data_IF_645855660584
#
_entry.id   IF_645855660584
#
_cell.length_a   1.000
_cell.length_b   1.000
_cell.length_c   1.000
_cell.angle_alpha   90.00
_cell.angle_beta   90.00
_cell.angle_gamma   90.00
#
_symmetry.space_group_name_H-M   'P 1'
#
loop_
_entity.id
_entity.type
_entity.pdbx_description
1 polymer ?
#
# COMPACT_ATOMS: atom_id res chain seq x y z
N UNK A 1 -11.14 7.63 34.22
CA UNK A 1 -11.93 8.51 33.47
C UNK A 1 -10.49 9.48 33.20
N UNK A 2 -10.20 9.91 32.16
CA UNK A 2 -8.52 10.71 31.68
C UNK A 2 -9.75 12.15 31.17
N UNK A 3 -10.08 13.05 31.36
CA UNK A 3 -10.45 14.24 30.93
C UNK A 3 -10.18 14.71 29.35
N UNK A 4 -10.36 13.92 28.81
CA UNK A 4 -10.46 14.50 27.15
C UNK A 4 -11.32 15.51 26.43
N UNK A 5 -12.62 15.19 26.96
CA UNK A 5 -14.05 15.75 25.92
C UNK A 5 -14.16 16.75 26.63
N UNK A 6 -13.35 17.67 27.53
CA UNK A 6 -13.59 19.24 27.84
C UNK A 6 -12.76 19.84 27.20
N UNK A 7 -11.55 19.90 26.32
CA UNK A 7 -10.84 20.37 25.63
C UNK A 7 -11.58 21.34 24.32
N UNK A 8 -12.03 19.86 23.68
CA UNK A 8 -12.93 19.99 22.44
C UNK A 8 -14.29 20.90 22.37
N UNK A 9 -15.01 21.14 23.45
CA UNK A 9 -15.72 21.80 23.65
C UNK A 9 -15.33 23.73 24.02
N UNK A 10 -14.20 23.80 24.10
CA UNK A 10 -13.35 25.03 24.36
C UNK A 10 -13.09 26.13 22.98
N UNK A 11 -13.16 24.99 21.68
CA UNK A 11 -12.57 25.63 19.99
C UNK A 11 -13.94 26.19 19.82
N UNK A 12 -15.10 25.42 20.35
CA UNK A 12 -16.12 26.28 19.53
C UNK A 12 -16.72 28.11 19.82
N UNK A 13 -15.24 28.69 19.50
CA UNK A 13 -16.08 29.97 19.53
C UNK A 13 -14.83 30.56 18.40
N UNK A 14 -15.61 31.47 16.99
CA UNK A 14 -14.82 32.23 16.45
C UNK A 14 -14.12 31.48 15.19
N UNK A 15 -14.74 30.86 14.07
CA UNK A 15 -15.41 30.75 12.88
C UNK A 15 -15.75 29.86 12.44
N UNK A 16 -16.65 30.02 11.66
CA UNK A 16 -17.68 29.18 10.46
C UNK A 16 -16.71 28.62 9.61
N UNK A 17 -15.50 27.85 9.60
CA UNK A 17 -15.61 27.13 8.44
C UNK A 17 -15.55 25.46 9.06
N UNK A 18 -16.28 24.58 8.17
CA UNK A 18 -16.47 23.23 8.65
C UNK A 18 -15.74 22.43 7.77
N UNK A 19 -14.72 22.43 9.37
CA UNK A 19 -13.41 21.47 8.57
C UNK A 19 -14.00 20.21 8.77
N UNK A 20 -13.19 19.28 7.25
CA UNK A 20 -13.74 18.02 6.75
C UNK A 20 -13.46 16.83 7.54
N UNK A 21 -12.28 17.06 8.43
CA UNK A 21 -11.29 15.82 8.82
C UNK A 21 -11.67 16.17 10.40
N UNK A 22 -12.11 17.32 11.00
CA UNK A 22 -12.48 17.97 12.29
C UNK A 22 -14.00 17.40 12.39
N UNK A 23 -14.86 17.44 11.79
CA UNK A 23 -16.41 16.84 11.35
C UNK A 23 -15.93 14.91 11.89
N UNK A 24 -14.96 14.73 10.60
CA UNK A 24 -14.58 13.49 10.92
C UNK A 24 -14.32 12.23 12.08
N UNK A 25 -13.28 13.36 13.20
CA UNK A 25 -13.10 13.35 14.51
C UNK A 25 -14.01 13.27 15.59
N UNK A 26 -15.01 14.30 15.34
CA UNK A 26 -16.47 14.32 16.64
C UNK A 26 -17.53 13.40 16.02
N UNK A 27 -17.70 12.62 14.66
CA UNK A 27 -18.13 11.27 14.62
C UNK A 27 -17.47 9.61 14.58
N UNK A 28 -16.12 10.03 15.11
CA UNK A 28 -15.54 8.64 16.04
C UNK A 28 -15.92 8.90 17.31
N UNK A 29 -15.77 10.06 18.00
CA UNK A 29 -16.46 9.81 19.33
C UNK A 29 -18.17 9.82 19.56
N UNK A 30 -18.30 9.87 18.73
CA UNK A 30 -20.23 9.57 18.63
C UNK A 30 -20.15 8.25 18.02
N UNK A 31 -19.91 7.27 18.55
CA UNK A 31 -20.41 5.62 17.65
C UNK A 31 -22.04 5.64 18.37
N UNK A 32 -22.64 5.98 17.78
CA UNK A 32 -23.88 5.45 17.81
C UNK A 32 -24.36 5.83 16.27
N UNK A 33 -24.43 4.70 15.95
CA UNK A 33 -25.75 4.38 14.29
C UNK A 33 -25.66 5.40 13.34
N UNK A 34 -24.80 5.49 12.22
CA UNK A 34 -24.94 6.34 11.20
C UNK A 34 -24.46 5.19 9.57
N UNK A 35 -25.32 3.97 9.40
CA UNK A 35 -25.21 4.00 7.83
C UNK A 35 -26.35 3.65 7.72
N UNK A 36 -27.22 4.88 7.57
CA UNK A 36 -28.21 5.45 7.11
C UNK A 36 -28.37 7.07 6.11
N UNK A 37 -29.07 6.90 5.14
CA UNK A 37 -29.14 7.78 3.96
C UNK A 37 -27.61 8.89 3.73
N UNK A 38 -27.15 9.12 2.53
CA UNK A 38 -26.59 9.98 2.11
C UNK A 38 -24.43 9.53 2.39
N UNK A 39 -24.55 8.78 2.26
CA UNK A 39 -22.36 8.49 1.59
C UNK A 39 -22.34 9.14 1.03
N UNK A 40 -22.58 8.77 -0.45
CA UNK A 40 -21.97 9.68 -1.71
C UNK A 40 -22.05 11.15 -1.04
N UNK A 41 -22.35 11.87 0.18
CA UNK A 41 -22.55 13.23 0.18
C UNK A 41 -21.42 13.97 1.54
N UNK A 42 -21.01 12.37 2.24
CA UNK A 42 -20.43 12.62 3.35
C UNK A 42 -18.70 13.09 2.48
N UNK A 43 -17.75 13.94 3.48
CA UNK A 43 -16.57 13.78 3.09
C UNK A 43 -15.38 12.76 3.45
N UNK A 44 -14.18 12.50 2.72
CA UNK A 44 -13.64 11.71 2.50
C UNK A 44 -13.07 11.03 4.15
N UNK A 45 -12.98 12.05 4.81
CA UNK A 45 -11.92 11.38 6.39
C UNK A 45 -13.51 11.16 6.94
N UNK A 46 -14.31 11.51 7.27
CA UNK A 46 -15.49 11.24 8.14
C UNK A 46 -15.97 9.50 7.07
N UNK A 47 -15.48 8.65 5.96
CA UNK A 47 -16.09 7.75 5.19
C UNK A 47 -14.83 6.63 5.94
N UNK A 48 -13.35 7.40 5.71
CA UNK A 48 -12.59 6.49 6.12
C UNK A 48 -12.45 6.55 7.68
N UNK A 49 -13.10 7.28 8.48
CA UNK A 49 -13.15 7.06 9.69
C UNK A 49 -14.36 6.50 10.50
N UNK A 50 -15.51 6.84 9.67
CA UNK A 50 -16.56 5.59 9.52
C UNK A 50 -16.40 4.13 9.59
N UNK A 51 -15.66 4.20 8.15
CA UNK A 51 -14.82 2.91 8.14
C UNK A 51 -14.39 2.27 9.64
N UNK A 52 -13.00 2.94 10.14
CA UNK A 52 -12.48 2.82 10.52
C UNK A 52 -13.44 2.47 12.33
N UNK A 53 -14.14 3.47 12.46
CA UNK A 53 -15.83 3.49 13.54
C UNK A 53 -16.53 2.07 13.22
N UNK A 54 -16.94 1.86 12.15
CA UNK A 54 -17.77 0.72 12.13
C UNK A 54 -17.57 -0.65 11.96
N UNK A 55 -16.62 -0.89 13.19
CA UNK A 55 -16.07 -2.04 13.22
C UNK A 55 -16.11 -3.10 14.65
N UNK A 56 -17.38 -2.77 15.00
CA UNK A 56 -18.12 -3.53 16.40
C UNK A 56 -17.96 -4.57 15.39
N UNK A 57 -17.12 -5.59 15.41
CA UNK A 57 -17.48 -7.33 15.15
C UNK A 57 -18.61 -7.59 14.05
N UNK A 58 -18.79 -6.88 13.10
CA UNK A 58 -20.26 -7.18 12.34
C UNK A 58 -19.29 -8.02 11.31
N UNK A 59 -19.43 -9.36 11.51
CA UNK A 59 -19.35 -10.25 10.40
C UNK A 59 -20.24 -9.49 9.30
N UNK A 60 -20.06 -9.49 8.14
CA UNK A 60 -20.83 -8.78 7.00
C UNK A 60 -20.35 -7.41 6.82
N UNK A 61 -19.13 -7.49 5.57
CA UNK A 61 -19.43 -6.46 4.29
C UNK A 61 -20.62 -7.02 3.88
N UNK A 62 -21.53 -6.59 3.38
CA UNK A 62 -23.18 -7.20 2.67
C UNK A 62 -23.09 -5.79 2.02
N UNK A 63 -22.68 -4.36 1.55
CA UNK A 63 -22.94 -3.56 0.87
C UNK A 63 -22.05 -3.12 0.74
N UNK A 64 -21.43 -2.79 -0.74
CA UNK A 64 -20.35 -2.23 -1.38
C UNK A 64 -19.28 -2.20 -1.16
N UNK A 65 -18.25 -3.31 -1.08
CA UNK A 65 -16.71 -3.80 -1.10
C UNK A 65 -16.08 -2.52 -1.85
N UNK A 66 -16.67 -2.25 -2.81
CA UNK A 66 -16.21 -1.10 -4.18
C UNK A 66 -16.25 0.19 -2.94
N UNK A 67 -16.87 0.73 -2.54
CA UNK A 67 -17.00 1.53 -1.43
C UNK A 67 -15.97 1.64 -0.17
N UNK A 68 -15.65 0.67 0.14
CA UNK A 68 -14.78 0.01 1.11
C UNK A 68 -13.15 0.50 0.75
N UNK A 69 -13.36 -0.54 -0.80
CA UNK A 69 -11.55 -0.17 -1.89
C UNK A 69 -11.74 1.54 -1.92
N UNK A 70 -12.71 2.32 -2.10
CA UNK A 70 -12.07 3.74 -2.60
C UNK A 70 -11.56 4.48 -1.57
N UNK A 71 -11.85 4.20 -0.28
CA UNK A 71 -12.05 4.06 1.67
C UNK A 71 -10.32 3.92 1.78
N UNK A 72 -10.08 2.63 1.51
CA UNK A 72 -8.89 1.78 1.56
C UNK A 72 -7.36 2.42 0.50
N UNK A 73 -7.85 2.74 -0.65
CA UNK A 73 -6.73 3.23 -1.59
C UNK A 73 -6.67 4.63 -1.16
N UNK A 74 -6.93 5.30 -0.62
CA UNK A 74 -6.68 6.60 0.01
C UNK A 74 -5.54 6.44 0.62
N UNK A 75 -5.61 5.48 1.78
CA UNK A 75 -4.13 5.37 2.51
C UNK A 75 -3.59 4.11 1.90
N UNK A 76 -2.47 5.17 2.22
CA UNK A 76 -1.15 5.21 1.88
C UNK A 76 -0.09 4.50 2.55
N UNK A 77 0.29 3.62 2.61
CA UNK A 77 1.92 3.30 3.40
C UNK A 77 2.96 4.46 3.32
N UNK A 78 3.31 5.01 4.58
CA UNK A 78 4.38 6.11 4.52
C UNK A 78 5.71 5.07 5.76
N UNK A 79 6.80 6.15 5.15
CA UNK A 79 7.81 5.68 6.33
C UNK A 79 7.60 5.76 7.58
N UNK A 80 7.36 4.57 8.56
CA UNK A 80 7.50 4.52 9.91
C UNK A 80 8.73 5.01 10.79
N UNK A 81 8.33 5.84 11.94
CA UNK A 81 9.58 5.89 13.03
C UNK A 81 9.98 4.75 13.27
N UNK A 82 11.02 4.54 14.21
CA UNK A 82 11.86 3.89 15.00
C UNK A 82 11.07 3.14 15.58
N UNK A 83 9.78 3.67 16.47
CA UNK A 83 8.99 2.96 17.59
C UNK A 83 7.92 2.11 16.66
N UNK A 84 7.37 2.41 15.67
CA UNK A 84 5.98 2.17 14.87
C UNK A 84 6.58 0.91 14.21
N UNK A 85 5.44 -0.17 14.11
CA UNK A 85 5.61 -1.42 13.13
C UNK A 85 4.93 -0.82 11.97
N UNK A 86 4.00 0.12 11.24
CA UNK A 86 4.08 1.11 10.39
C UNK A 86 3.01 2.28 10.25
N UNK A 87 3.09 2.89 9.86
CA UNK A 87 2.20 4.31 9.16
C UNK A 87 1.39 4.36 7.74
N UNK A 88 0.48 4.71 8.55
CA UNK A 88 -0.83 5.35 6.79
C UNK A 88 -1.06 6.52 7.03
N UNK A 89 -1.41 7.14 5.67
CA UNK A 89 -1.51 8.76 5.34
C UNK A 89 -2.41 8.44 4.41
N UNK A 90 -3.72 9.57 4.73
CA UNK A 90 -4.14 9.94 3.48
C UNK A 90 -4.31 11.55 3.33
N UNK A 91 -4.23 12.22 2.36
CA UNK A 91 -4.36 13.76 1.90
C UNK A 91 -5.42 13.67 1.54
N UNK A 92 -6.41 15.20 1.70
CA UNK A 92 -7.42 15.50 1.32
C UNK A 92 -7.29 16.53 0.22
N UNK A 93 -8.56 16.93 -0.62
CA UNK A 93 -8.63 18.08 -1.52
C UNK A 93 -8.13 19.48 -0.90
N UNK A 94 -9.23 19.27 0.67
CA UNK A 94 -8.90 20.44 1.17
C UNK A 94 -7.85 21.01 2.17
N UNK A 95 -7.18 20.00 2.09
CA UNK A 95 -5.11 20.13 2.60
C UNK A 95 -5.22 19.46 3.92
N UNK A 96 -6.43 18.94 4.81
CA UNK A 96 -6.06 18.26 5.60
C UNK A 96 -5.97 16.91 5.23
N UNK A 97 -5.10 16.35 6.27
CA UNK A 97 -4.57 15.30 6.63
C UNK A 97 -4.72 14.38 7.73
N UNK A 98 -4.77 13.02 7.25
CA UNK A 98 -5.45 11.56 8.44
C UNK A 98 -3.90 10.95 8.11
N UNK A 99 -3.67 10.82 9.36
CA UNK A 99 -2.29 9.27 9.62
C UNK A 99 -2.62 8.66 10.87
N UNK A 100 -2.16 7.48 10.36
CA UNK A 100 -2.47 6.45 11.39
C UNK A 100 -1.32 5.68 11.50
N UNK A 101 -0.65 5.85 12.98
CA UNK A 101 0.50 5.29 13.20
C UNK A 101 0.21 3.97 14.05
N UNK A 102 0.85 3.06 13.90
CA UNK A 102 1.04 1.71 14.85
C UNK A 102 1.98 1.36 15.06
N UNK A 103 2.36 1.26 16.53
CA UNK A 103 3.56 1.42 17.34
C UNK A 103 4.46 -0.48 17.14
N UNK A 104 5.12 -0.79 18.03
CA UNK A 104 5.54 -2.13 17.54
C UNK A 104 5.07 -3.18 18.59
N UNK A 105 4.62 -2.05 19.56
CA UNK A 105 3.27 -3.08 20.82
C UNK A 105 2.05 -2.81 20.54
N UNK A 106 1.66 -2.75 18.84
CA UNK A 106 0.76 -2.88 18.14
C UNK A 106 -0.73 -1.71 18.88
N UNK A 107 -0.46 -0.83 19.62
CA UNK A 107 -1.37 0.04 20.21
C UNK A 107 -1.46 1.33 18.74
N UNK A 108 -2.12 2.16 18.70
CA UNK A 108 -2.99 2.40 17.28
C UNK A 108 -3.00 4.12 17.59
N UNK A 109 -2.17 5.03 17.12
CA UNK A 109 -2.68 6.16 17.16
C UNK A 109 -3.23 7.12 16.05
N UNK A 110 -4.22 8.00 16.07
CA UNK A 110 -5.21 8.68 14.76
C UNK A 110 -4.84 9.67 14.73
N UNK A 111 -4.09 10.17 14.02
CA UNK A 111 -3.73 12.01 14.52
C UNK A 111 -4.90 12.26 12.64
N UNK A 112 -5.36 13.08 12.85
CA UNK A 112 -5.60 14.48 12.10
C UNK A 112 -5.02 15.80 12.19
N UNK A 113 -4.55 16.42 10.91
CA UNK A 113 -3.95 17.29 10.58
C UNK A 113 -5.16 18.53 9.86
N UNK A 114 -5.10 19.42 10.41
CA UNK A 114 -6.26 20.89 9.65
C UNK A 114 -5.51 21.28 8.51
N UNK A 115 -6.09 21.90 7.82
CA UNK A 115 -5.14 22.43 6.43
C UNK A 115 -4.95 23.66 6.92
N UNK A 116 -5.47 24.26 8.39
CA UNK A 116 -4.59 25.47 9.15
C UNK A 116 -3.24 24.96 9.50
N UNK A 117 -2.82 23.48 9.84
CA UNK A 117 -1.98 22.56 10.35
C UNK A 117 -1.99 22.15 12.18
N UNK A 118 -3.22 22.72 12.50
CA UNK A 118 -3.94 22.34 13.80
C UNK A 118 -3.92 20.71 13.65
N UNK A 119 -3.11 20.11 15.02
CA UNK A 119 -3.61 18.58 15.00
C UNK A 119 -4.50 17.83 15.96
N UNK A 120 -4.66 16.76 15.93
CA UNK A 120 -5.70 16.26 16.77
C UNK A 120 -5.30 14.67 16.68
N UNK A 121 -4.98 14.46 18.04
CA UNK A 121 -4.97 12.89 18.07
C UNK A 121 -6.04 12.15 18.76
N UNK A 122 -6.56 10.93 18.43
CA UNK A 122 -7.12 10.18 19.05
C UNK A 122 -6.32 8.54 19.15
N UNK A 123 -7.06 8.35 20.72
CA UNK A 123 -5.99 6.30 20.55
C UNK A 123 -7.57 5.81 20.69
N UNK A 124 -8.04 4.81 20.16
CA UNK A 124 -8.75 4.20 19.72
C UNK A 124 -8.79 3.35 21.02
N UNK A 125 -10.38 2.28 21.34
CA UNK A 125 -10.18 1.82 22.56
C UNK A 125 -9.94 0.34 22.22
N UNK A 126 -9.24 -0.80 23.31
CA UNK A 126 -8.45 -1.75 22.85
C UNK A 126 -9.24 -2.89 22.19
N UNK A 127 -10.26 -2.73 22.22
CA UNK A 127 -11.19 -4.08 21.09
C UNK A 127 -11.29 -3.18 19.80
N UNK A 128 -11.38 -1.90 19.56
CA UNK A 128 -11.57 -1.77 18.01
C UNK A 128 -10.00 -1.40 17.54
N UNK A 129 -8.63 -1.16 18.66
CA UNK A 129 -7.71 -1.00 17.72
C UNK A 129 -7.47 -3.09 17.11
N UNK A 130 -7.56 -3.82 17.43
CA UNK A 130 -7.51 -5.45 16.88
C UNK A 130 -8.49 -5.18 15.52
N UNK A 131 -9.38 -4.70 14.98
CA UNK A 131 -10.09 -4.86 13.99
C UNK A 131 -9.74 -4.16 13.10
N UNK A 132 -8.83 -2.75 13.60
CA UNK A 132 -8.27 -1.60 12.89
C UNK A 132 -7.11 -2.30 12.13
N UNK A 133 -6.77 -2.77 13.14
CA UNK A 133 -4.91 -3.87 12.92
C UNK A 133 -4.99 -4.69 11.46
N UNK A 134 -6.17 -5.62 11.52
CA UNK A 134 -5.96 -5.75 10.31
C UNK A 134 -6.49 -5.96 9.01
N UNK A 135 -6.77 -4.45 9.22
CA UNK A 135 -7.33 -3.47 7.99
C UNK A 135 -6.19 -2.46 7.71
N UNK A 136 -5.01 -2.81 8.11
CA UNK A 136 -4.46 -1.76 7.79
C UNK A 136 -3.41 -2.44 7.09
N UNK A 137 -2.64 -1.14 5.71
CA UNK A 137 -1.14 -2.57 5.17
C UNK A 137 -0.09 -2.53 6.41
N UNK A 138 0.49 -2.93 7.23
CA UNK A 138 1.07 -2.86 8.55
C UNK A 138 1.90 -4.23 8.69
N UNK A 139 2.75 -4.93 9.05
CA UNK A 139 3.97 -5.86 9.36
C UNK A 139 4.08 -5.87 10.64
N UNK A 140 3.24 -7.51 11.09
CA UNK A 140 3.22 -7.55 12.76
C UNK A 140 4.33 -8.54 12.61
N UNK A 141 4.31 -8.62 14.10
CA UNK A 141 5.71 -9.90 14.48
C UNK A 141 4.31 -11.09 15.18
N UNK A 142 4.39 -12.02 14.34
CA UNK A 142 3.22 -12.85 14.35
C UNK A 142 3.91 -14.18 14.46
N UNK A 143 3.70 -15.46 15.20
CA UNK A 143 4.88 -16.75 15.06
C UNK A 143 4.05 -17.73 14.01
N UNK A 144 2.62 -16.82 12.96
CA UNK A 144 2.12 -17.58 11.98
C UNK A 144 1.79 -16.81 11.01
N UNK A 145 1.42 -17.27 9.59
CA UNK A 145 1.28 -16.12 8.81
C UNK A 145 -0.37 -15.74 9.00
N UNK A 146 -0.77 -14.42 9.01
CA UNK A 146 -1.93 -13.89 9.18
C UNK A 146 -3.10 -14.39 7.93
N UNK A 147 -3.70 -14.53 8.56
CA UNK A 147 -4.81 -15.10 8.28
C UNK A 147 -6.17 -14.33 7.69
N UNK A 148 -6.94 -13.78 6.39
CA UNK A 148 -7.97 -12.86 6.49
C UNK A 148 -9.54 -13.37 5.49
N UNK A 149 -10.66 -13.35 6.51
CA UNK A 149 -11.91 -13.54 5.99
C UNK A 149 -12.89 -12.75 5.82
N UNK A 150 -11.88 -11.69 4.78
CA UNK A 150 -12.51 -10.44 4.53
C UNK A 150 -12.15 -10.02 2.55
N UNK A 151 -12.03 -11.17 2.10
CA UNK A 151 -11.70 -11.22 0.65
C UNK A 151 -13.61 -11.23 -0.54
N UNK A 152 -13.58 -9.89 -0.89
CA UNK A 152 -14.65 -9.90 -1.66
C UNK A 152 -15.09 -11.00 -2.44
N UNK A 153 -16.49 -11.46 -2.38
CA UNK A 153 -16.99 -12.25 -3.42
C UNK A 153 -16.97 -11.87 -4.79
N UNK A 154 -16.27 -12.34 -5.10
CA UNK A 154 -16.03 -11.85 -6.78
C UNK A 154 -15.96 -13.26 -7.96
N UNK A 155 -16.55 -12.86 -8.83
CA UNK A 155 -15.91 -14.15 -10.12
C UNK A 155 -14.95 -14.06 -10.77
N UNK A 156 -13.65 -14.79 -10.30
CA UNK A 156 -12.47 -14.51 -11.10
C UNK A 156 -12.43 -15.47 -12.17
N UNK A 157 -12.81 -14.31 -13.53
CA UNK A 157 -12.57 -14.57 -14.61
C UNK A 157 -11.40 -13.96 -15.57
N UNK A 158 -10.34 -13.04 -14.98
CA UNK A 158 -9.41 -12.72 -15.91
C UNK A 158 -8.61 -12.39 -14.94
N UNK A 159 -7.56 -11.46 -15.78
CA UNK A 159 -6.74 -10.75 -15.07
C UNK A 159 -7.38 -9.89 -14.03
N UNK A 160 -8.17 -8.87 -14.77
CA UNK A 160 -9.11 -7.85 -13.65
C UNK A 160 -9.73 -8.12 -12.18
N UNK A 161 -10.14 -9.18 -12.17
CA UNK A 161 -10.51 -9.78 -11.11
C UNK A 161 -9.34 -10.45 -10.01
N UNK A 162 -8.53 -10.66 -10.96
CA UNK A 162 -7.36 -10.88 -9.91
C UNK A 162 -6.10 -9.61 -9.12
N UNK A 163 -6.32 -8.91 -10.41
CA UNK A 163 -5.94 -7.41 -9.85
C UNK A 163 -6.72 -6.66 -8.82
N UNK A 164 -8.26 -6.52 -8.89
CA UNK A 164 -8.87 -6.27 -8.00
C UNK A 164 -8.78 -6.66 -6.28
N UNK A 165 -8.85 -8.10 -6.75
CA UNK A 165 -8.14 -9.08 -4.89
C UNK A 165 -7.04 -9.00 -4.55
N UNK A 166 -6.25 -8.68 -6.00
CA UNK A 166 -4.95 -8.26 -5.16
C UNK A 166 -4.72 -7.20 -4.44
N UNK A 167 -4.81 -6.09 -5.08
CA UNK A 167 -5.34 -4.74 -4.56
C UNK A 167 -5.73 -4.84 -3.13
N UNK A 168 -7.06 -5.12 -3.10
CA UNK A 168 -7.72 -5.40 -1.81
C UNK A 168 -6.84 -5.98 -0.65
N UNK A 169 -6.46 -7.14 -0.76
CA UNK A 169 -5.52 -7.61 0.26
C UNK A 169 -4.30 -7.25 0.42
N UNK A 170 -3.75 -6.56 -0.49
CA UNK A 170 -3.02 -5.49 -0.11
C UNK A 170 -3.19 -4.28 0.65
N UNK A 171 -4.18 -4.34 1.58
CA UNK A 171 -4.29 -3.20 1.93
C UNK A 171 -4.27 -3.86 3.38
N UNK A 172 -4.62 -5.06 3.59
CA UNK A 172 -4.39 -6.20 4.99
C UNK A 172 -3.41 -5.87 5.29
N UNK A 173 -3.43 -6.46 6.99
CA UNK A 173 -2.23 -6.62 7.91
C UNK A 173 -1.37 -7.72 7.49
N UNK A 174 -0.10 -8.03 7.54
CA UNK A 174 0.41 -8.75 7.19
C UNK A 174 1.69 -9.23 8.59
N UNK A 175 2.08 -10.71 8.41
CA UNK A 175 2.89 -11.21 9.13
C UNK A 175 4.67 -11.42 8.89
N UNK A 176 5.45 -10.89 9.34
CA UNK A 176 7.01 -10.42 9.03
C UNK A 176 7.38 -12.15 8.86
N UNK A 177 8.01 -12.31 7.96
CA UNK A 177 8.62 -13.61 7.24
C UNK A 177 10.03 -13.22 8.07
N UNK A 178 10.68 -14.30 8.87
CA UNK A 178 12.15 -14.35 8.81
C UNK A 178 12.92 -15.06 7.92
N UNK A 179 13.90 -14.68 7.32
CA UNK A 179 14.61 -15.40 6.37
C UNK A 179 16.68 -15.32 7.08
N UNK A 180 17.11 -16.81 6.45
CA UNK A 180 18.20 -17.11 6.62
C UNK A 180 18.81 -16.38 5.29
N UNK A 181 20.48 -16.53 5.87
CA UNK A 181 21.31 -16.00 4.31
C UNK A 181 20.72 -16.63 3.20
N UNK A 182 20.51 -18.30 3.14
CA UNK A 182 19.93 -19.15 2.15
C UNK A 182 18.52 -18.52 1.41
N UNK A 183 17.86 -17.57 2.15
CA UNK A 183 17.11 -17.37 1.54
C UNK A 183 16.30 -16.13 1.60
N UNK A 184 17.53 -14.90 2.15
CA UNK A 184 17.10 -13.50 1.86
C UNK A 184 17.62 -13.14 0.28
N UNK A 185 16.89 -12.66 -0.42
CA UNK A 185 16.87 -11.82 -1.61
C UNK A 185 17.75 -11.08 -2.18
N UNK A 186 18.93 -10.29 -1.17
CA UNK A 186 19.84 -9.74 -1.47
C UNK A 186 21.55 -10.31 -1.10
N UNK A 187 21.26 -11.79 -0.74
CA UNK A 187 22.21 -12.87 -0.32
C UNK A 187 22.60 -13.39 -1.91
N UNK A 188 23.92 -14.47 -1.89
CA UNK A 188 24.24 -14.92 -2.60
C UNK A 188 25.50 -14.12 -3.99
N UNK A 189 25.55 -14.94 -5.14
CA UNK A 189 26.53 -14.29 -6.36
C UNK A 189 25.91 -12.92 -7.07
N UNK A 190 24.68 -13.00 -7.19
CA UNK A 190 24.17 -11.93 -8.39
C UNK A 190 22.61 -11.66 -7.85
N UNK A 191 22.49 -10.55 -6.71
CA UNK A 191 21.37 -9.94 -6.03
C UNK A 191 20.85 -8.89 -6.88
N UNK A 192 20.04 -8.49 -7.22
CA UNK A 192 19.10 -7.73 -7.81
C UNK A 192 19.58 -7.65 -9.42
N UNK A 193 20.26 -8.59 -10.01
CA UNK A 193 20.65 -9.13 -11.20
C UNK A 193 19.57 -8.84 -12.46
N UNK A 194 18.09 -9.02 -11.57
CA UNK A 194 17.19 -8.86 -12.87
C UNK A 194 16.37 -8.12 -12.84
N UNK A 195 16.76 -6.85 -11.73
CA UNK A 195 15.58 -5.36 -11.64
C UNK A 195 15.32 -4.49 -12.81
N UNK A 196 16.49 -4.68 -13.45
CA UNK A 196 15.93 -3.70 -14.64
C UNK A 196 14.92 -4.52 -16.00
N UNK A 197 14.82 -5.45 -16.18
CA UNK A 197 14.24 -6.72 -17.13
C UNK A 197 12.57 -7.10 -16.36
N UNK A 198 13.10 -6.83 -14.74
CA UNK A 198 11.90 -6.99 -13.85
C UNK A 198 10.87 -5.65 -14.07
N UNK A 199 11.45 -4.48 -13.98
CA UNK A 199 10.66 -3.34 -14.27
C UNK A 199 10.07 -3.21 -15.78
N UNK A 200 11.17 -3.24 -16.37
CA UNK A 200 10.19 -3.67 -17.81
C UNK A 200 9.13 -4.40 -18.34
N UNK A 201 8.85 -5.46 -17.26
CA UNK A 201 7.66 -6.01 -17.46
C UNK A 201 7.07 -5.76 -16.81
N UNK A 202 7.37 -5.57 -15.42
CA UNK A 202 6.60 -4.58 -14.73
C UNK A 202 5.49 -3.44 -14.87
N UNK A 203 6.24 -2.25 -15.49
CA UNK A 203 5.77 -1.69 -15.92
C UNK A 203 4.74 -1.31 -16.95
N UNK A 204 3.39 -1.04 -16.64
CA UNK A 204 2.39 -0.93 -17.70
C UNK A 204 1.68 -2.10 -17.51
N UNK A 205 1.82 -3.01 -16.51
CA UNK A 205 1.27 -4.35 -15.85
C UNK A 205 0.84 -4.47 -14.45
N UNK A 206 0.88 -3.22 -13.79
CA UNK A 206 1.26 -3.03 -12.21
C UNK A 206 0.43 -1.81 -11.97
N UNK A 207 -0.17 -1.98 -10.07
CA UNK A 207 -0.33 -0.70 -9.87
C UNK A 207 0.59 -0.27 -8.90
N UNK A 208 0.69 1.31 -9.61
CA UNK A 208 1.98 1.96 -9.34
C UNK A 208 1.11 3.14 -8.79
N UNK A 209 1.45 3.80 -7.77
CA UNK A 209 1.33 5.05 -6.54
C UNK A 209 2.31 5.58 -6.06
N UNK A 210 2.81 6.94 -6.44
CA UNK A 210 3.83 7.85 -6.02
C UNK A 210 3.36 8.84 -5.22
N UNK A 211 3.66 8.90 -4.21
CA UNK A 211 2.63 9.75 -3.07
C UNK A 211 1.17 10.14 -3.27
N UNK A 212 0.77 9.08 -3.12
CA UNK A 212 -0.48 8.73 -3.69
C UNK A 212 -1.02 8.89 -4.93
N UNK A 213 -0.70 9.34 -5.59
CA UNK A 213 -0.85 9.46 -7.32
C UNK A 213 -0.94 7.92 -8.05
N UNK A 214 -1.83 7.89 -8.51
CA UNK A 214 -1.87 6.72 -9.15
C UNK A 214 -1.45 6.75 -10.27
N UNK A 215 -0.44 6.17 -11.21
CA UNK A 215 -0.28 5.97 -12.41
C UNK A 215 -0.91 4.76 -13.67
N UNK A 216 -1.63 5.37 -14.56
CA UNK A 216 -2.25 4.87 -16.05
C UNK A 216 -1.40 3.94 -16.28
N UNK A 217 -2.09 3.08 -16.63
CA UNK A 217 -1.10 2.11 -17.75
C UNK A 217 -0.09 3.08 -18.64
N UNK A 218 -0.67 3.54 -19.57
CA UNK A 218 0.25 4.81 -20.73
C UNK A 218 0.81 5.36 -19.62
N UNK A 219 0.87 6.18 -18.73
CA UNK A 219 1.69 6.82 -17.95
C UNK A 219 2.96 5.63 -17.16
N UNK A 220 2.94 4.27 -16.91
CA UNK A 220 3.80 3.32 -16.63
C UNK A 220 4.80 3.15 -17.75
N UNK A 221 3.99 2.96 -19.03
CA UNK A 221 4.64 2.61 -20.08
C UNK A 221 5.54 3.98 -20.88
N UNK A 222 5.01 5.04 -20.51
CA UNK A 222 6.40 6.26 -20.81
C UNK A 222 7.28 6.80 -19.69
N UNK A 223 7.11 5.98 -18.74
CA UNK A 223 7.82 5.97 -17.45
C UNK A 223 8.77 5.08 -17.69
N UNK A 224 8.29 3.96 -18.18
CA UNK A 224 9.61 2.95 -18.84
C UNK A 224 10.22 2.94 -20.17
N UNK A 225 9.79 4.20 -20.35
CA UNK A 225 10.71 4.89 -21.82
C UNK A 225 11.62 5.50 -21.26
N UNK A 226 11.10 6.41 -20.39
CA UNK A 226 11.86 7.86 -19.97
C UNK A 226 12.99 7.28 -18.97
N UNK A 227 12.42 6.42 -18.38
CA UNK A 227 13.80 5.67 -17.45
C UNK A 227 14.97 4.69 -18.67
N UNK A 228 14.80 4.42 -20.17
CA UNK A 228 15.58 3.85 -20.52
C UNK A 228 15.53 2.99 -20.58
N UNK A 229 14.35 2.25 -20.36
CA UNK A 229 14.13 0.43 -20.30
C UNK A 229 13.63 0.33 -21.47
N UNK A 230 14.10 -0.09 -22.85
CA UNK A 230 13.98 -0.27 -24.19
C UNK A 230 13.68 -1.83 -24.44
N UNK A 231 13.88 -2.92 -23.55
CA UNK A 231 13.98 -4.16 -23.66
C UNK A 231 13.88 -4.88 -22.33
N UNK A 232 14.56 -6.25 -22.34
CA UNK A 232 14.75 -6.96 -20.89
C UNK A 232 16.40 -6.85 -21.07
N UNK A 233 17.36 -6.63 -21.64
CA UNK A 233 18.57 -6.32 -22.02
C UNK A 233 18.92 -4.64 -21.47
N UNK A 234 17.86 -3.88 -21.56
CA UNK A 234 18.24 -2.48 -21.45
C UNK A 234 18.43 -2.01 -19.49
N UNK A 235 19.04 -1.10 -19.62
CA UNK A 235 19.59 -0.33 -18.36
C UNK A 235 19.65 1.05 -18.29
N UNK A 236 19.08 1.57 -17.05
CA UNK A 236 18.77 3.12 -17.74
C UNK A 236 20.55 3.94 -17.74
N UNK A 237 20.50 4.49 -18.41
CA UNK A 237 21.61 5.38 -19.05
C UNK A 237 22.28 6.73 -18.05
N UNK A 238 23.34 6.13 -18.11
CA UNK A 238 24.41 7.06 -16.85
C UNK A 238 23.76 8.46 -16.55
N UNK A 239 23.10 9.21 -17.80
CA UNK A 239 22.25 10.71 -17.58
C UNK A 239 21.06 10.45 -16.38
N UNK A 240 20.32 9.59 -16.75
CA UNK A 240 18.81 9.12 -15.68
C UNK A 240 19.68 8.54 -14.25
N UNK A 241 20.38 8.11 -14.44
CA UNK A 241 21.02 7.00 -12.94
C UNK A 241 21.71 8.44 -11.88
N UNK A 242 22.16 9.39 -12.60
CA UNK A 242 22.85 10.49 -12.09
C UNK A 242 21.76 12.05 -11.31
N UNK A 243 20.85 11.86 -12.70
CA UNK A 243 20.02 12.82 -12.44
C UNK A 243 18.72 12.88 -12.25
N UNK A 244 18.07 11.62 -12.66
CA UNK A 244 16.80 11.09 -12.57
C UNK A 244 16.28 11.54 -14.03
N UNK A 245 15.31 11.46 -13.86
CA UNK A 245 14.06 11.70 -15.22
C UNK A 245 14.21 13.18 -15.48
N UNK A 246 14.55 13.47 -16.81
CA UNK A 246 14.14 15.14 -17.07
C UNK A 246 13.24 15.86 -17.07
N UNK A 247 13.28 17.25 -16.66
CA UNK A 247 12.10 17.63 -15.79
C UNK A 247 10.64 17.91 -17.37
N UNK A 248 11.23 18.29 -18.35
CA UNK A 248 10.20 17.78 -19.82
C UNK A 248 9.31 16.53 -20.01
N UNK A 249 10.29 15.50 -19.53
CA UNK A 249 9.53 14.43 -19.68
C UNK A 249 8.87 13.83 -18.38
N UNK A 250 8.95 14.14 -17.42
CA UNK A 250 8.41 13.85 -15.78
C UNK A 250 6.88 15.19 -15.95
N UNK A 251 7.18 15.85 -16.82
CA UNK A 251 5.90 17.01 -16.84
C UNK A 251 4.83 16.24 -17.79
N UNK A 252 5.46 15.45 -18.81
CA UNK A 252 4.47 14.99 -20.01
C UNK A 252 3.84 13.72 -18.93
N UNK A 253 4.90 12.61 -18.53
CA UNK A 253 4.06 11.78 -17.60
C UNK A 253 3.10 12.27 -16.85
N UNK A 254 3.35 13.44 -16.30
CA UNK A 254 2.53 13.92 -14.93
C UNK A 254 1.25 14.30 -15.24
N UNK A 255 1.25 15.50 -16.95
CA UNK A 255 0.48 15.57 -17.02
C UNK A 255 -0.96 14.53 -17.73
N UNK A 256 -0.90 13.26 -17.66
CA UNK A 256 -2.01 12.23 -17.65
C UNK A 256 -2.15 12.08 -16.50
N UNK A 257 -2.30 12.37 -15.03
CA UNK A 257 -2.99 12.04 -14.07
C UNK A 257 -4.02 13.68 -13.91
N UNK A 258 -4.74 13.33 -13.04
CA UNK A 258 -6.16 13.62 -13.11
C UNK A 258 -6.15 14.58 -11.68
N UNK A 259 -4.64 14.75 -11.07
CA UNK A 259 -4.44 15.47 -9.77
C UNK A 259 -4.80 16.94 -10.14
N UNK A 260 -4.72 17.37 -8.89
CA UNK A 260 -4.41 19.25 -8.92
C UNK A 260 -3.15 19.77 -9.16
N UNK A 261 -2.90 20.95 -10.12
CA UNK A 261 -1.11 21.45 -9.90
C UNK A 261 -0.29 20.97 -9.17
N UNK A 262 -0.70 21.70 -7.71
CA UNK A 262 0.19 21.24 -6.34
C UNK A 262 0.76 19.91 -6.46
N UNK A 263 -0.41 19.08 -6.46
CA UNK A 263 0.23 17.21 -6.87
C UNK A 263 0.97 17.01 -7.72
N UNK A 264 1.10 17.99 -9.04
CA UNK A 264 1.53 17.55 -10.13
C UNK A 264 2.80 18.20 -9.94
N UNK A 265 3.47 18.98 -9.39
CA UNK A 265 4.18 19.76 -8.98
C UNK A 265 5.12 18.94 -8.17
N UNK A 266 4.63 18.23 -7.09
CA UNK A 266 5.10 17.71 -6.14
C UNK A 266 5.76 16.00 -6.86
N UNK A 267 4.66 15.78 -7.72
CA UNK A 267 4.96 14.01 -8.29
C UNK A 267 6.24 14.90 -9.39
N UNK A 268 6.39 15.59 -10.32
CA UNK A 268 7.47 16.21 -11.00
C UNK A 268 8.67 16.16 -10.27
N UNK A 269 8.75 17.10 -9.34
CA UNK A 269 9.91 16.81 -8.34
C UNK A 269 10.26 15.55 -8.02
N UNK A 270 9.52 14.71 -7.44
CA UNK A 270 10.12 13.34 -7.37
C UNK A 270 10.64 12.75 -8.30
N UNK A 271 9.86 12.31 -9.60
CA UNK A 271 10.34 12.19 -11.04
C UNK A 271 11.50 12.02 -10.97
N UNK A 272 11.85 13.64 -10.56
CA UNK A 272 13.63 14.51 -11.33
C UNK A 272 14.70 14.02 -10.30
N UNK A 273 14.10 13.01 -9.31
CA UNK A 273 14.87 12.61 -8.41
C UNK A 273 15.51 11.33 -8.60
N UNK A 274 17.22 11.32 -8.95
CA UNK A 274 17.71 9.45 -8.83
C UNK A 274 17.15 8.65 -8.13
N UNK A 275 17.02 9.15 -6.97
CA UNK A 275 16.47 7.96 -5.90
C UNK A 275 15.38 7.59 -5.90
N UNK A 276 14.51 8.51 -7.25
CA UNK A 276 13.01 7.32 -7.78
C UNK A 276 13.27 6.81 -8.87
N UNK A 277 14.48 6.91 -9.92
CA UNK A 277 14.92 5.77 -10.22
C UNK A 277 15.23 4.44 -9.63
N UNK A 278 15.91 4.28 -8.49
CA UNK A 278 16.96 3.72 -7.71
C UNK A 278 15.12 3.10 -6.84
N UNK A 279 14.49 3.49 -6.82
CA UNK A 279 13.00 3.53 -5.67
C UNK A 279 12.25 2.23 -6.86
N UNK A 280 11.85 2.79 -8.24
CA UNK A 280 10.34 2.15 -9.00
C UNK A 280 11.35 0.89 -9.53
N UNK A 281 13.16 1.04 -9.80
CA UNK A 281 13.57 -0.58 -10.42
C UNK A 281 13.33 -1.22 -9.66
N UNK A 282 14.37 -1.32 -8.08
CA UNK A 282 13.92 -1.56 -7.09
C UNK A 282 12.97 -2.83 -6.32
N UNK A 283 11.63 -2.12 -6.67
CA UNK A 283 10.64 -2.51 -6.08
C UNK A 283 10.02 -3.46 -7.16
N UNK A 284 10.74 -3.62 -8.74
CA UNK A 284 9.67 -4.92 -9.18
C UNK A 284 10.92 -6.24 -8.93
N UNK A 285 11.73 -6.02 -8.11
CA UNK A 285 12.75 -7.63 -7.93
C UNK A 285 11.77 -8.45 -7.68
N UNK A 286 12.11 -9.59 -8.24
CA UNK A 286 11.08 -10.78 -8.42
C UNK A 286 11.37 -11.77 -7.53
N UNK A 287 12.63 -11.82 -6.70
CA UNK A 287 13.42 -12.32 -5.44
C UNK A 287 12.69 -11.89 -4.45
N UNK A 288 12.41 -10.77 -4.15
CA UNK A 288 11.56 -10.28 -3.05
C UNK A 288 10.56 -11.33 -2.18
N UNK A 289 10.02 -11.93 -3.63
CA UNK A 289 9.13 -13.03 -3.17
C UNK A 289 9.56 -14.43 -2.71
N UNK A 290 10.80 -14.49 -2.25
CA UNK A 290 11.47 -15.86 -2.23
C UNK A 290 11.20 -16.25 -0.14
N UNK A 291 11.23 -15.30 -0.06
CA UNK A 291 11.18 -15.63 1.84
C UNK A 291 9.61 -16.35 2.46
N UNK A 292 8.52 -15.43 1.53
CA UNK A 292 7.38 -15.65 1.82
C UNK A 292 6.94 -16.86 0.77
N UNK A 293 7.38 -17.10 -0.61
CA UNK A 293 6.69 -18.26 -1.37
C UNK A 293 7.58 -19.40 -1.00
N UNK A 294 8.79 -19.78 -0.47
CA UNK A 294 8.61 -20.74 -0.06
C UNK A 294 8.05 -21.94 0.91
N UNK A 295 7.17 -20.91 1.87
CA UNK A 295 6.70 -21.79 2.61
C UNK A 295 4.98 -21.90 1.69
N UNK A 296 5.09 -21.30 1.10
CA UNK A 296 3.36 -21.40 0.39
C UNK A 296 3.85 -22.04 -0.90
N UNK A 297 4.87 -22.47 -1.41
CA UNK A 297 4.42 -22.46 -2.74
C UNK A 297 4.07 -23.78 -3.48
N UNK A 298 3.50 -24.92 -2.92
CA UNK A 298 3.13 -26.01 -3.16
C UNK A 298 1.39 -25.75 -3.27
N UNK A 299 1.04 -24.76 -2.16
CA UNK A 299 -0.85 -23.85 -2.45
C UNK A 299 -0.58 -23.63 -3.23
N UNK A 300 0.10 -22.68 -3.62
CA UNK A 300 0.37 -21.82 -4.86
C UNK A 300 -0.08 -22.50 -6.38
N UNK A 301 1.18 -23.34 -6.23
CA UNK A 301 0.96 -24.89 -7.75
C UNK A 301 -0.46 -24.78 -7.94
N UNK A 302 -0.80 -25.34 -6.47
CA UNK A 302 -2.17 -25.95 -6.50
C UNK A 302 -3.58 -24.72 -7.18
N UNK A 303 -3.04 -23.91 -7.00
CA UNK A 303 -3.97 -23.03 -7.49
C UNK A 303 -4.44 -22.89 -8.78
N UNK A 304 -2.65 -22.60 -8.86
CA UNK A 304 -2.58 -22.64 -10.69
C UNK A 304 -3.34 -23.88 -11.44
N UNK A 305 -3.01 -25.53 -10.77
CA UNK A 305 -3.36 -26.04 -11.62
C UNK A 305 -4.92 -26.16 -12.11
N UNK A 306 -5.63 -25.60 -10.39
CA UNK A 306 -7.09 -25.48 -10.32
C UNK A 306 -7.88 -24.72 -11.29
N UNK A 307 -6.98 -23.04 -11.54
CA UNK A 307 -7.44 -22.71 -12.80
C UNK A 307 -7.32 -23.16 -14.39
N UNK A 308 -6.01 -23.99 -13.96
CA UNK A 308 -6.09 -24.61 -15.67
C UNK A 308 -6.50 -25.50 -16.10
N UNK A 309 -7.21 -26.37 -15.43
CA UNK A 309 -8.37 -27.33 -15.06
C UNK A 309 -9.85 -26.55 -15.87
N UNK A 310 -9.78 -25.25 -15.27
CA UNK A 310 -10.84 -24.91 -15.80
C UNK A 310 -10.41 -23.91 -17.03
N UNK A 311 -9.36 -23.93 -17.83
CA UNK A 311 -9.17 -23.21 -18.96
C UNK A 311 -9.14 -21.65 -18.88
N UNK A 312 -8.65 -21.35 -17.52
CA UNK A 312 -8.49 -19.69 -17.20
C UNK A 312 -6.93 -19.29 -17.54
N UNK A 313 -6.90 -18.77 -18.23
CA UNK A 313 -5.37 -17.95 -18.33
C UNK A 313 -5.39 -16.87 -17.94
N UNK A 314 -4.72 -16.88 -16.27
CA UNK A 314 -4.55 -16.03 -15.49
C UNK A 314 -2.97 -15.15 -15.05
N UNK A 315 -2.71 -14.15 -15.04
CA UNK A 315 -1.41 -13.75 -14.50
C UNK A 315 -0.85 -14.75 -13.66
N UNK A 316 0.34 -14.83 -13.25
CA UNK A 316 0.93 -15.81 -12.25
C UNK A 316 1.07 -14.91 -10.85
N UNK A 317 1.09 -13.36 -11.41
CA UNK A 317 0.96 -12.58 -10.19
C UNK A 317 0.61 -11.47 -10.29
N UNK A 318 0.36 -10.35 -9.56
CA UNK A 318 0.05 -9.25 -9.32
C UNK A 318 0.39 -8.60 -8.64
N UNK A 319 1.33 -6.91 -8.85
CA UNK A 319 2.13 -6.22 -8.14
C UNK A 319 1.35 -5.04 -7.94
N UNK A 320 1.40 -4.27 -6.56
CA UNK A 320 0.94 -3.16 -5.84
C UNK A 320 2.02 -2.50 -5.11
N UNK A 321 2.43 -1.52 -6.07
CA UNK A 321 3.60 -0.39 -5.52
C UNK A 321 3.50 1.26 -5.12
N UNK A 322 3.78 1.41 -3.98
CA UNK A 322 3.70 2.55 -3.29
C UNK A 322 4.79 3.13 -3.19
N UNK A 323 5.23 4.10 -3.71
CA UNK A 323 6.37 5.00 -3.26
C UNK A 323 5.92 6.02 -2.57
N UNK A 324 6.54 6.58 -1.62
CA UNK A 324 6.36 7.53 -1.35
C UNK A 324 7.64 8.85 -0.89
N UNK A 325 7.47 9.97 -0.36
CA UNK A 325 8.57 10.74 0.27
C UNK A 325 8.54 9.91 1.66
N UNK A 326 10.28 10.09 2.46
CA UNK A 326 10.83 9.76 3.49
C UNK A 326 10.92 10.84 4.18
N UNK A 327 10.77 11.45 5.35
CA UNK A 327 10.68 12.09 6.52
C UNK A 327 12.38 12.69 6.34
N UNK A 328 13.52 12.02 5.92
CA UNK A 328 14.81 11.85 6.06
C UNK A 328 14.91 12.31 4.09
N UNK A 329 13.98 12.90 3.53
CA UNK A 329 14.59 13.27 2.16
C UNK A 329 14.49 11.97 0.93
N UNK A 330 14.57 11.31 1.59
CA UNK A 330 14.99 9.97 0.51
C UNK A 330 13.22 9.54 -0.02
N UNK A 331 12.79 8.22 -0.06
CA UNK A 331 12.06 7.53 -0.44
C UNK A 331 11.52 6.11 0.43
N UNK A 332 10.64 5.88 0.45
CA UNK A 332 10.18 5.11 1.26
C UNK A 332 9.39 4.15 -0.29
N UNK A 333 9.75 2.75 0.07
CA UNK A 333 9.15 1.88 -0.99
C UNK A 333 8.15 0.96 -0.63
N UNK A 334 7.20 0.50 -1.02
CA UNK A 334 6.32 -0.65 -0.36
C UNK A 334 5.62 -1.56 -1.46
N UNK A 335 6.16 -2.27 -1.35
CA UNK A 335 5.68 -3.33 -2.83
C UNK A 335 4.91 -4.45 -1.74
N UNK A 336 3.87 -5.04 -3.01
CA UNK A 336 2.83 -6.22 -2.45
C UNK A 336 3.00 -6.61 -3.81
N UNK A 337 3.35 -8.28 -3.80
CA UNK A 337 3.18 -9.24 -5.06
C UNK A 337 2.08 -10.21 -4.30
N UNK A 338 0.80 -10.07 -4.96
CA UNK A 338 -0.69 -10.68 -4.92
C UNK A 338 -0.62 -11.83 -5.46
N UNK A 339 -0.92 -13.51 -5.47
CA UNK A 339 -1.31 -14.54 -6.42
C UNK A 339 -1.82 -15.22 -5.62
N UNK A 340 -2.92 -16.46 -6.51
CA UNK A 340 -3.49 -17.15 -5.72
C UNK A 340 -3.07 -18.24 -5.50
N UNK A 341 -3.64 -18.90 -3.90
CA UNK A 341 -3.11 -19.69 -3.19
C UNK A 341 -4.56 -20.52 -2.58
N UNK A 342 -4.20 -22.17 -2.75
CA UNK A 342 -5.44 -22.85 -2.19
C UNK A 342 -4.91 -22.82 -0.70
N UNK A 343 -6.51 -23.13 0.05
CA UNK A 343 -7.56 -23.21 1.61
C UNK A 343 -6.18 -24.41 2.06
N UNK A 344 -5.73 -24.35 2.99
CA UNK A 344 -5.26 -25.78 3.63
C UNK A 344 -6.49 -26.77 3.78
N UNK A 345 -5.95 -27.69 3.65
CA UNK A 345 -7.07 -29.14 3.53
C UNK A 345 -8.09 -29.31 3.56
N UNK A 346 -8.78 -28.50 4.85
CA UNK A 346 -9.88 -28.85 5.36
C UNK A 346 -11.15 -28.22 4.65
N UNK A 347 -10.78 -27.15 4.09
CA UNK A 347 -11.83 -26.29 3.27
C UNK A 347 -12.45 -26.48 1.92
N UNK A 348 -11.60 -27.40 1.55
CA UNK A 348 -12.14 -28.01 -0.19
C UNK A 348 -11.61 -27.44 -1.10
N UNK A 349 -11.79 -27.39 -2.35
CA UNK A 349 -11.09 -26.00 -3.55
C UNK A 349 -11.59 -24.87 -3.12
N UNK A 350 -11.29 -24.37 -2.17
CA UNK A 350 -11.62 -22.80 -2.17
C UNK A 350 -9.87 -22.05 -1.80
N UNK A 351 -10.17 -20.91 -3.13
CA UNK A 351 -8.79 -20.63 -3.47
C UNK A 351 -8.80 -18.82 -3.02
N UNK A 352 -8.02 -18.35 -2.19
CA UNK A 352 -7.73 -17.00 -1.93
C UNK A 352 -6.57 -16.68 -2.63
N UNK A 353 -6.04 -15.32 -1.97
CA UNK A 353 -5.07 -14.69 -2.38
C UNK A 353 -4.03 -14.67 -1.25
N UNK A 354 -2.65 -14.91 -2.08
CA UNK A 354 -1.72 -14.83 -1.38
C UNK A 354 -0.63 -13.34 -1.02
N UNK A 355 -0.66 -12.31 -0.30
CA UNK A 355 0.25 -11.21 -0.71
C UNK A 355 1.41 -11.50 0.21
N UNK A 356 2.71 -11.20 -0.47
CA UNK A 356 3.74 -11.18 -0.06
C UNK A 356 4.38 -9.69 -0.23
N UNK A 357 4.72 -9.15 0.98
CA UNK A 357 4.81 -7.68 1.02
C UNK A 357 6.19 -7.25 1.99
N UNK A 358 6.74 -6.45 0.73
CA UNK A 358 8.45 -6.08 0.95
C UNK A 358 8.27 -4.66 0.78
N UNK A 359 9.00 -3.94 1.86
CA UNK A 359 8.96 -2.51 2.71
C UNK A 359 10.55 -2.31 2.71
N UNK A 360 11.08 -0.75 2.48
CA UNK A 360 12.26 -0.38 2.49
C UNK A 360 12.46 1.05 2.19
N UNK A 361 13.47 1.78 2.77
CA UNK A 361 13.56 3.00 2.17
C UNK A 361 15.10 2.72 1.25
N UNK A 362 15.05 4.17 0.56
CA UNK A 362 16.12 4.36 -0.53
C UNK A 362 16.32 5.63 0.12
N UNK A 363 17.40 5.67 1.04
CA UNK A 363 17.70 6.90 1.17
C UNK A 363 18.40 7.91 -0.09
N UNK A 364 18.29 9.31 0.69
CA UNK A 364 18.78 10.36 -0.17
C UNK A 364 20.28 10.35 -0.84
N UNK A 365 20.45 10.56 -2.21
CA UNK A 365 21.97 10.26 -2.78
C UNK A 365 21.86 8.96 -3.63
N UNK A 366 21.23 7.89 -3.75
CA UNK A 366 20.73 6.43 -3.43
C UNK A 366 21.01 7.21 -5.59
N UNK A 367 21.87 6.16 -6.51
CA UNK A 367 21.88 6.29 -7.65
C UNK A 367 21.28 4.55 -7.77
N UNK A 368 20.43 4.58 -9.13
CA UNK A 368 19.93 3.16 -9.41
C UNK A 368 20.98 2.41 -9.83
N UNK A 369 22.20 1.98 -9.13
CA UNK A 369 22.72 0.79 -9.53
C UNK A 369 23.32 -0.46 -8.46
N UNK A 370 22.92 -1.74 -9.55
CA UNK A 370 22.91 -2.59 -8.77
C UNK A 370 24.05 -2.38 -7.33
N UNK A 371 25.35 -2.72 -7.49
CA UNK A 371 26.05 -2.52 -6.41
C UNK A 371 25.80 -1.53 -5.20
N UNK A 372 24.96 -0.42 -5.56
CA UNK A 372 24.69 0.94 -4.15
C UNK A 372 23.35 0.42 -3.95
N UNK A 373 22.46 -0.53 -4.54
CA UNK A 373 21.39 -0.63 -3.94
C UNK A 373 21.66 -1.55 -3.31
N UNK A 374 22.10 -3.07 -3.56
CA UNK A 374 22.43 -4.36 -2.42
C UNK A 374 23.12 -3.97 -1.31
N UNK A 375 23.61 -2.56 -1.38
CA UNK A 375 24.10 -2.10 0.26
C UNK A 375 23.20 -1.41 0.49
N UNK A 376 22.34 -0.43 0.18
CA UNK A 376 21.28 0.30 0.73
C UNK A 376 20.45 -0.74 0.97
N UNK A 377 19.73 -1.29 0.39
CA UNK A 377 18.62 -1.60 0.68
C UNK A 377 18.57 -2.68 1.85
N UNK A 378 17.46 -2.33 3.15
CA UNK A 378 17.30 -3.13 4.34
C UNK A 378 15.74 -3.43 3.92
N UNK A 379 15.18 -4.56 3.43
CA UNK A 379 13.80 -4.91 3.50
C UNK A 379 13.02 -5.61 4.47
N UNK A 380 11.74 -5.10 4.76
CA UNK A 380 11.05 -6.06 5.80
C UNK A 380 10.52 -7.19 4.53
N UNK A 381 10.53 -8.41 5.20
CA UNK A 381 9.46 -8.99 3.97
C UNK A 381 8.11 -9.71 5.08
N UNK A 382 6.91 -9.09 4.75
CA UNK A 382 6.13 -10.43 5.39
C UNK A 382 5.10 -10.58 4.19
N UNK A 383 3.83 -11.33 4.59
CA UNK A 383 2.77 -12.22 4.15
C UNK A 383 1.68 -12.20 4.88
N UNK A 384 0.37 -12.65 3.87
CA UNK A 384 -0.43 -12.62 4.31
C UNK A 384 -1.45 -13.94 3.66
N UNK A 385 -2.09 -14.25 3.65
CA UNK A 385 -3.57 -14.97 3.16
C UNK A 385 -4.72 -14.68 3.26
N UNK A 386 -5.47 -14.16 2.49
CA UNK A 386 -6.75 -13.83 2.32
C UNK A 386 -8.24 -14.24 1.58
N UNK A 387 -9.10 -14.95 2.38
CA UNK A 387 -10.13 -15.65 1.73
C UNK A 387 -11.39 -14.85 1.83
N UNK A 388 -12.08 -15.42 0.64
CA UNK A 388 -13.41 -15.25 0.73
C UNK A 388 -13.98 -15.66 1.92
N UNK A 389 -15.34 -15.37 2.56
CA UNK A 389 -15.95 -16.02 3.69
C UNK A 389 -16.68 -17.04 3.36
N UNK A 390 -17.06 -17.78 2.45
CA UNK A 390 -17.89 -19.09 1.98
C UNK A 390 -16.76 -20.18 1.57
#
# INVERSE_FOLDING_TARGET
MINGISQLRSIQSNSAQSNSALFALESVLDVSSYLENNWSDKPWAERILSYLGLSHCRSEYKGDDRLLLDVLSILKPILPSSNEAGKVQASFSDGSRLTISVTKSELIEIAVTTPEGDEVSIFPERNKQDCLLKSLPVALHMPYIKKHHSLPEIEVNGADGMRFLCNFAAKLSTAIVPYSEKTNPLSGVSPLNSIYADTFRGLGNSDVSINGVSLSREAQQLLCHFIGLKDTGSSPPSNIINNGIDYDQAVILVSKSHVGEEQKALLTAVLCQPEFVAAICSSFYQSFTVPAFLLMHERIFLARQHFSEKSLVLPNAHFSINISNSSNGGLYVFNNVGTFIMAPGERGDVVGVFTMRTSYEIPLGTRCEIPELVRVIKPIYSASEAYSRN
#
